data_IF_158497093406
#
_entry.id   IF_158497093406
#
_cell.length_a   1.000
_cell.length_b   1.000
_cell.length_c   1.000
_cell.angle_alpha   90.00
_cell.angle_beta   90.00
_cell.angle_gamma   90.00
#
_symmetry.space_group_name_H-M   'P 1'
#
loop_
_entity.id
_entity.type
_entity.pdbx_description
1 polymer ?
#
# COMPACT_ATOMS: atom_id res chain seq x y z
N UNK A 1 -0.65 38.50 -6.93
CA UNK A 1 -0.65 38.41 -5.51
C UNK A 1 0.22 36.64 -5.20
N UNK A 2 0.80 36.98 -3.94
CA UNK A 2 1.84 36.00 -3.73
C UNK A 2 1.29 35.16 -3.21
N UNK A 3 1.47 34.03 -3.40
CA UNK A 3 1.18 32.77 -3.30
C UNK A 3 1.28 32.89 -1.43
N UNK A 4 -0.05 32.51 -0.96
CA UNK A 4 0.31 32.43 0.98
C UNK A 4 -0.53 30.52 0.58
N UNK A 5 0.23 29.71 0.92
CA UNK A 5 0.50 28.57 1.40
C UNK A 5 1.68 27.67 0.90
N UNK A 6 2.51 28.24 1.09
CA UNK A 6 4.26 26.96 1.54
C UNK A 6 4.99 27.29 2.56
N UNK A 7 3.80 26.94 3.11
CA UNK A 7 4.37 26.28 4.21
C UNK A 7 3.25 25.35 5.27
N UNK A 8 3.97 23.99 4.70
CA UNK A 8 3.92 22.81 5.39
C UNK A 8 4.71 21.54 4.38
N UNK A 9 5.83 21.87 4.59
CA UNK A 9 6.63 20.54 3.71
C UNK A 9 6.79 19.65 5.25
N UNK A 10 5.99 18.70 5.58
CA UNK A 10 6.31 17.48 6.25
C UNK A 10 6.45 16.56 5.14
N UNK A 11 7.88 16.70 4.73
CA UNK A 11 8.30 15.64 4.03
C UNK A 11 7.95 14.03 3.94
N UNK A 12 6.85 14.11 3.87
CA UNK A 12 6.84 12.06 3.87
C UNK A 12 6.91 11.61 3.10
N UNK A 13 7.72 10.20 3.47
CA UNK A 13 8.33 10.01 2.45
C UNK A 13 7.11 8.34 1.90
N UNK A 14 7.39 7.77 0.46
CA UNK A 14 6.47 7.06 0.25
C UNK A 14 7.10 6.20 0.10
N UNK A 15 6.76 4.58 0.40
CA UNK A 15 7.23 3.07 0.43
C UNK A 15 6.23 2.50 -0.25
N UNK A 16 6.54 2.15 -1.76
CA UNK A 16 5.59 1.34 -2.44
C UNK A 16 5.82 -0.19 -2.96
N UNK A 17 4.78 -1.29 -2.00
CA UNK A 17 5.28 -2.28 -2.36
C UNK A 17 5.25 -3.11 -3.83
N UNK A 18 5.91 -3.41 -4.55
CA UNK A 18 6.38 -4.40 -5.55
C UNK A 18 6.75 -5.70 -5.86
N UNK A 19 7.06 -6.18 -5.13
CA UNK A 19 7.48 -7.27 -4.37
C UNK A 19 7.00 -8.28 -5.10
N UNK A 20 4.97 -8.20 -4.87
CA UNK A 20 4.35 -9.28 -5.52
C UNK A 20 4.21 -9.87 -6.43
N UNK A 21 4.35 -11.56 -6.58
CA UNK A 21 4.66 -12.60 -7.83
C UNK A 21 3.41 -12.57 -8.62
N UNK A 22 2.23 -12.05 -8.15
CA UNK A 22 0.97 -11.68 -8.97
C UNK A 22 0.27 -12.52 -9.42
N UNK A 23 0.65 -14.02 -9.21
CA UNK A 23 0.69 -15.54 -9.43
C UNK A 23 -0.79 -15.64 -10.60
N UNK A 24 -1.61 -15.66 -9.36
CA UNK A 24 -3.02 -15.76 -9.70
C UNK A 24 -2.97 -15.00 -11.56
N UNK A 25 -2.97 -13.69 -11.31
CA UNK A 25 -2.81 -12.83 -12.97
C UNK A 25 -1.99 -13.51 -13.84
N UNK A 26 -0.72 -13.85 -13.50
CA UNK A 26 -0.07 -14.72 -14.71
C UNK A 26 0.01 -15.91 -15.06
N UNK A 27 -1.26 -16.33 -13.90
CA UNK A 27 -1.72 -17.85 -14.68
C UNK A 27 -3.34 -17.18 -15.70
N UNK A 28 -3.75 -16.51 -15.38
CA UNK A 28 -4.89 -15.65 -16.16
C UNK A 28 -4.46 -15.41 -17.91
N UNK A 29 -3.10 -14.59 -17.08
CA UNK A 29 -2.93 -14.34 -18.97
C UNK A 29 -2.43 -15.24 -19.64
N UNK A 30 -1.46 -16.32 -18.84
CA UNK A 30 -1.02 -17.25 -19.64
C UNK A 30 -1.58 -18.23 -20.52
N UNK A 31 -3.17 -18.13 -20.24
CA UNK A 31 -4.21 -19.00 -20.74
C UNK A 31 -4.97 -17.91 -21.91
N UNK A 32 -4.68 -16.48 -21.70
CA UNK A 32 -5.51 -15.67 -22.40
C UNK A 32 -4.91 -14.70 -23.82
N UNK A 33 -5.63 -15.38 -24.83
CA UNK A 33 -4.88 -14.68 -25.92
C UNK A 33 -4.75 -13.89 -26.15
N UNK A 34 -5.86 -12.81 -25.75
CA UNK A 34 -5.89 -11.36 -25.61
C UNK A 34 -4.83 -10.32 -25.29
N UNK A 35 -4.55 -11.02 -23.83
CA UNK A 35 -4.28 -10.34 -23.03
C UNK A 35 -2.66 -10.99 -22.71
N UNK A 36 -2.19 -12.12 -23.12
CA UNK A 36 -0.80 -12.93 -23.34
C UNK A 36 0.33 -11.81 -23.08
N UNK A 37 -0.28 -10.41 -23.93
CA UNK A 37 1.05 -9.60 -24.17
C UNK A 37 1.77 -8.67 -22.40
N UNK A 38 0.81 -9.26 -21.90
CA UNK A 38 1.41 -8.61 -20.41
C UNK A 38 1.50 -9.66 -19.50
N UNK A 39 2.27 -10.99 -19.96
CA UNK A 39 2.60 -12.09 -19.45
C UNK A 39 3.82 -11.70 -18.89
N UNK A 40 4.68 -11.91 -17.48
CA UNK A 40 5.92 -11.45 -17.07
C UNK A 40 6.28 -10.10 -16.61
N UNK A 41 5.18 -9.04 -16.55
CA UNK A 41 4.77 -8.01 -16.49
C UNK A 41 4.75 -7.81 -15.03
N UNK A 42 5.55 -7.54 -13.78
CA UNK A 42 4.79 -7.02 -12.46
C UNK A 42 3.52 -6.49 -12.18
N UNK A 43 2.80 -6.74 -11.00
CA UNK A 43 1.23 -6.34 -11.53
C UNK A 43 1.54 -4.73 -11.39
N UNK A 44 2.23 -4.34 -10.25
CA UNK A 44 2.45 -2.93 -10.25
C UNK A 44 3.11 -1.61 -11.41
N UNK A 45 3.69 -2.88 -12.75
CA UNK A 45 4.14 -2.12 -13.40
C UNK A 45 3.35 -2.25 -14.87
N UNK A 46 1.81 -3.23 -14.67
CA UNK A 46 1.06 -3.17 -15.67
C UNK A 46 0.67 -1.58 -16.21
N UNK A 47 0.30 -1.50 -17.58
CA UNK A 47 -0.31 -0.42 -18.52
C UNK A 47 -1.49 -0.46 -17.89
N UNK A 48 -1.81 1.01 -17.20
CA UNK A 48 -3.45 1.09 -16.92
C UNK A 48 -4.01 2.22 -17.34
N UNK A 49 -5.40 2.55 -17.62
CA UNK A 49 -5.54 3.89 -17.89
C UNK A 49 -4.95 4.76 -18.70
N UNK A 50 -4.39 4.14 -20.01
CA UNK A 50 -3.35 4.99 -20.89
C UNK A 50 -2.02 5.12 -19.89
N UNK A 51 -1.72 5.09 -18.59
CA UNK A 51 -0.41 5.02 -18.11
C UNK A 51 0.47 3.89 -18.66
N UNK A 52 1.76 3.63 -18.96
CA UNK A 52 2.53 2.76 -18.89
C UNK A 52 2.60 2.00 -17.63
N UNK A 53 1.94 2.37 -16.38
CA UNK A 53 2.06 1.15 -14.96
C UNK A 53 1.49 1.88 -14.41
N UNK A 54 0.76 1.10 -13.13
CA UNK A 54 -0.20 1.22 -12.33
C UNK A 54 0.60 2.29 -11.36
N UNK A 55 1.85 2.13 -10.99
CA UNK A 55 2.46 2.83 -10.10
C UNK A 55 2.22 4.48 -10.64
N UNK A 56 2.31 4.60 -12.06
CA UNK A 56 2.33 5.62 -12.39
C UNK A 56 1.36 6.81 -12.11
N UNK A 57 0.39 6.20 -11.46
CA UNK A 57 -0.90 7.22 -10.92
C UNK A 57 -0.17 7.23 -9.63
N UNK A 58 -0.05 6.90 -9.02
CA UNK A 58 0.80 7.45 -7.63
C UNK A 58 1.81 8.18 -7.33
N UNK A 59 2.90 7.98 -8.50
CA UNK A 59 3.58 8.91 -8.57
C UNK A 59 3.38 10.25 -8.69
N UNK A 60 2.97 10.65 -9.81
CA UNK A 60 2.17 11.63 -10.49
C UNK A 60 0.96 12.30 -9.41
N UNK A 61 0.53 11.49 -8.95
CA UNK A 61 -0.39 12.17 -7.68
C UNK A 61 0.35 12.97 -6.83
N UNK A 62 1.69 12.21 -6.23
CA UNK A 62 2.31 12.40 -4.87
C UNK A 62 3.51 13.34 -5.36
N UNK A 63 3.41 13.35 -6.74
CA UNK A 63 4.38 14.49 -7.22
C UNK A 63 3.45 16.44 -7.57
N UNK A 64 1.94 15.70 -7.69
CA UNK A 64 1.51 16.73 -7.72
C UNK A 64 0.83 17.51 -6.51
N UNK A 65 1.44 16.86 -5.62
CA UNK A 65 1.36 17.29 -3.62
C UNK A 65 2.48 17.78 -3.31
N UNK A 66 3.29 17.60 -4.03
CA UNK A 66 4.66 18.41 -4.10
C UNK A 66 5.89 16.94 -3.47
N UNK A 67 5.14 15.95 -3.24
CA UNK A 67 6.48 14.80 -2.61
C UNK A 67 7.11 14.73 -4.00
N UNK A 68 8.54 14.88 -3.88
CA UNK A 68 10.15 14.78 -4.41
C UNK A 68 10.17 13.15 -5.24
N UNK A 69 10.71 13.05 -5.85
CA UNK A 69 11.22 11.74 -6.78
C UNK A 69 11.98 11.27 -5.57
N UNK A 70 12.93 11.82 -5.14
CA UNK A 70 14.09 11.60 -4.04
C UNK A 70 13.15 10.81 -2.71
N UNK A 71 12.23 11.26 -2.67
CA UNK A 71 10.59 10.54 -1.26
C UNK A 71 10.03 9.13 -1.27
N UNK A 72 10.46 9.19 -2.82
CA UNK A 72 9.61 7.66 -3.37
C UNK A 72 10.59 6.69 -3.28
N UNK A 73 10.39 5.57 -2.46
CA UNK A 73 10.73 4.69 -2.47
C UNK A 73 10.42 3.32 -2.89
N UNK A 74 10.87 2.11 -3.31
CA UNK A 74 9.85 1.25 -4.19
C UNK A 74 10.57 0.02 -3.32
N UNK A 75 10.20 -1.48 -2.81
CA UNK A 75 10.58 -2.52 -2.53
C UNK A 75 9.75 -3.46 -3.77
N UNK A 76 10.83 -3.99 -4.53
CA UNK A 76 10.64 -4.98 -5.50
C UNK A 76 11.01 -6.40 -5.36
N UNK A 77 10.80 -7.60 -5.80
CA UNK A 77 11.91 -8.76 -5.94
C UNK A 77 12.77 -8.75 -7.12
N UNK A 78 13.71 -9.45 -6.95
CA UNK A 78 15.28 -9.68 -7.61
C UNK A 78 14.50 -10.04 -9.28
N UNK A 79 13.36 -10.65 -9.56
CA UNK A 79 12.75 -11.10 -10.73
C UNK A 79 12.03 -9.77 -11.56
N UNK A 80 12.17 -8.77 -10.56
CA UNK A 80 10.87 -7.72 -10.99
C UNK A 80 11.85 -6.82 -11.25
N UNK A 81 13.33 -6.86 -10.44
CA UNK A 81 14.00 -5.57 -10.42
C UNK A 81 14.10 -4.86 -11.51
N UNK A 82 14.73 -5.06 -12.89
CA UNK A 82 15.79 -4.62 -13.67
C UNK A 82 14.19 -3.66 -14.57
N UNK A 83 13.01 -4.65 -14.36
CA UNK A 83 11.53 -3.81 -15.13
C UNK A 83 11.49 -2.62 -14.29
N UNK A 84 11.36 -2.58 -12.79
CA UNK A 84 11.58 -1.19 -12.15
C UNK A 84 12.39 -0.18 -12.30
N UNK A 85 13.91 -0.96 -12.51
CA UNK A 85 14.41 0.63 -13.17
C UNK A 85 14.56 1.03 -14.06
N UNK A 86 13.94 0.28 -15.26
CA UNK A 86 13.63 0.49 -16.67
C UNK A 86 12.38 1.90 -16.42
N UNK A 87 11.24 1.59 -15.87
CA UNK A 87 10.49 2.08 -15.22
C UNK A 87 10.76 3.52 -14.60
N UNK A 88 11.85 3.08 -13.48
CA UNK A 88 12.17 4.02 -12.85
C UNK A 88 12.72 5.49 -13.47
N UNK A 89 13.51 4.91 -14.75
CA UNK A 89 14.35 5.95 -15.27
C UNK A 89 13.54 6.83 -16.00
N UNK A 90 12.81 6.21 -16.85
CA UNK A 90 11.43 7.05 -17.53
C UNK A 90 10.71 7.93 -16.79
N UNK A 91 10.27 7.74 -15.63
CA UNK A 91 9.39 8.57 -14.66
C UNK A 91 10.52 9.36 -13.61
N UNK A 92 11.65 9.93 -14.00
CA UNK A 92 12.67 10.17 -13.14
C UNK A 92 12.71 10.07 -11.38
N UNK A 93 13.04 8.85 -11.28
CA UNK A 93 12.79 7.87 -9.87
C UNK A 93 14.38 7.37 -9.97
N UNK A 94 15.09 8.14 -9.13
CA UNK A 94 16.30 7.84 -8.92
C UNK A 94 16.69 6.04 -8.75
N UNK A 95 17.85 5.27 -9.58
CA UNK A 95 17.54 4.04 -8.82
C UNK A 95 17.94 3.67 -7.66
N UNK A 96 18.82 3.86 -6.88
CA UNK A 96 18.60 4.11 -5.63
C UNK A 96 17.61 4.55 -4.75
N UNK A 97 16.07 4.87 -4.96
CA UNK A 97 15.26 4.81 -4.76
C UNK A 97 14.35 3.07 -4.73
N UNK A 98 14.82 2.35 -5.57
CA UNK A 98 14.31 0.66 -5.98
C UNK A 98 15.52 0.00 -5.22
N UNK A 99 14.67 -0.94 -4.26
CA UNK A 99 15.81 -1.99 -3.96
C UNK A 99 14.62 -3.43 -4.03
N UNK A 100 15.85 -4.59 -4.07
CA UNK A 100 15.37 -5.89 -4.61
C UNK A 100 14.99 -6.45 -3.04
N UNK A 101 14.52 -7.20 -2.66
CA UNK A 101 14.18 -8.12 -1.56
C UNK A 101 15.32 -9.53 -1.63
N UNK A 102 15.66 -9.60 -2.95
CA UNK A 102 16.82 -10.78 -2.97
C UNK A 102 15.81 -12.22 -3.72
N UNK A 103 14.36 -11.61 -3.16
CA UNK A 103 13.39 -12.95 -3.47
C UNK A 103 13.43 -13.22 -5.06
N UNK A 104 14.07 -14.69 -5.58
CA UNK A 104 13.19 -15.22 -7.04
C UNK A 104 12.17 -15.81 -7.01
N UNK A 105 11.11 -16.29 -6.32
CA UNK A 105 9.97 -16.91 -6.00
C UNK A 105 8.93 -16.58 -5.30
N UNK A 106 7.65 -16.97 -5.55
CA UNK A 106 6.32 -16.40 -4.54
C UNK A 106 6.65 -17.30 -3.23
N UNK A 107 7.57 -18.96 -3.42
CA UNK A 107 7.21 -19.49 -2.14
C UNK A 107 8.66 -19.09 -1.43
N UNK A 108 9.54 -18.17 -1.78
CA UNK A 108 10.89 -17.55 -1.35
C UNK A 108 10.13 -16.13 -0.90
N UNK A 109 9.40 -15.85 -1.45
CA UNK A 109 9.20 -14.45 -1.16
C UNK A 109 9.26 -14.17 0.41
N UNK A 110 9.61 -12.68 0.65
CA UNK A 110 9.25 -12.47 2.04
C UNK A 110 8.13 -12.28 2.69
N UNK A 111 6.95 -11.88 1.98
CA UNK A 111 5.78 -11.23 2.32
C UNK A 111 5.63 -9.73 2.60
N UNK A 112 4.25 -9.35 2.61
CA UNK A 112 4.24 -7.96 2.28
C UNK A 112 4.90 -7.02 3.73
N UNK A 113 4.71 -7.49 5.26
CA UNK A 113 4.95 -6.84 6.05
C UNK A 113 6.58 -6.79 5.97
N UNK A 114 6.95 -8.19 5.65
CA UNK A 114 8.60 -8.20 6.11
C UNK A 114 9.27 -7.24 4.75
N UNK A 115 8.41 -6.95 3.42
CA UNK A 115 8.79 -5.76 2.61
C UNK A 115 9.01 -4.58 3.26
N UNK A 116 7.91 -4.28 3.89
CA UNK A 116 7.62 -2.69 4.21
C UNK A 116 9.14 -2.64 5.19
N UNK A 117 9.30 -3.61 6.61
CA UNK A 117 10.47 -2.94 7.17
C UNK A 117 11.71 -3.41 6.50
N UNK A 118 11.70 -4.72 5.61
CA UNK A 118 12.81 -4.57 4.77
C UNK A 118 13.16 -2.94 3.90
N UNK A 119 12.10 -2.34 3.50
CA UNK A 119 12.32 -1.30 2.88
C UNK A 119 12.79 -0.09 3.66
N UNK A 120 11.95 0.10 4.72
CA UNK A 120 12.53 0.95 6.11
C UNK A 120 13.79 1.11 6.43
N UNK A 121 14.14 -0.05 6.49
CA UNK A 121 15.89 -0.38 7.61
C UNK A 121 16.65 0.06 6.05
N UNK A 122 16.53 -0.71 4.78
CA UNK A 122 17.38 -0.53 3.57
C UNK A 122 17.64 1.34 2.93
N UNK A 123 16.34 1.93 3.23
CA UNK A 123 16.47 3.03 2.64
C UNK A 123 17.14 4.27 4.28
N UNK A 124 16.91 3.56 5.24
CA UNK A 124 17.19 4.59 6.56
C UNK A 124 16.28 5.30 6.59
N UNK A 125 14.33 4.73 6.81
CA UNK A 125 13.54 5.37 7.06
C UNK A 125 13.12 5.62 8.62
N UNK A 126 13.45 4.75 9.39
CA UNK A 126 13.08 4.45 11.08
C UNK A 126 13.24 5.89 11.60
N UNK A 127 13.68 6.94 11.40
CA UNK A 127 13.01 8.16 12.22
C UNK A 127 12.17 9.07 11.00
N UNK A 128 11.85 8.95 10.51
CA UNK A 128 10.42 9.35 9.41
C UNK A 128 8.93 9.17 9.83
N UNK A 129 8.19 9.80 8.99
CA UNK A 129 6.73 8.93 9.09
C UNK A 129 7.05 8.62 7.19
N UNK A 130 6.50 7.37 7.41
CA UNK A 130 6.39 6.40 6.04
C UNK A 130 4.64 6.37 5.75
N UNK A 131 4.22 6.45 4.59
CA UNK A 131 3.43 6.89 3.99
C UNK A 131 3.41 4.72 2.88
N UNK A 132 3.07 4.28 3.02
CA UNK A 132 3.31 2.26 2.73
C UNK A 132 1.68 2.71 1.85
N UNK A 133 2.06 2.17 0.55
CA UNK A 133 1.06 1.92 -0.47
C UNK A 133 1.53 0.62 -0.90
N UNK A 134 0.58 -0.32 -0.97
CA UNK A 134 0.42 -1.26 -1.74
C UNK A 134 0.13 -1.13 -3.69
N UNK A 135 1.61 -1.80 -4.36
CA UNK A 135 1.79 -1.17 -5.94
C UNK A 135 0.66 -2.05 -6.37
N UNK A 136 -0.47 -2.77 -5.87
CA UNK A 136 -1.71 -3.28 -7.26
C UNK A 136 -3.11 -2.98 -6.87
N UNK A 137 -3.03 -1.52 -5.77
CA UNK A 137 -4.25 -1.29 -5.59
C UNK A 137 -3.90 0.49 -6.03
N UNK A 138 -5.08 0.73 -6.57
CA UNK A 138 -5.20 2.29 -6.41
C UNK A 138 -6.53 3.01 -6.17
N UNK A 139 -7.02 4.15 -6.08
CA UNK A 139 -8.09 4.74 -5.48
C UNK A 139 -8.76 5.31 -6.23
N UNK A 140 -10.28 5.50 -6.06
CA UNK A 140 -11.15 6.23 -6.78
C UNK A 140 -10.94 7.58 -7.38
N UNK A 141 -11.31 8.45 -8.35
CA UNK A 141 -10.92 9.33 -9.07
C UNK A 141 -11.30 10.39 -7.75
N UNK A 142 -12.14 10.56 -6.77
CA UNK A 142 -12.21 11.34 -5.76
C UNK A 142 -11.92 11.24 -4.76
N UNK A 143 -10.67 10.50 -4.63
CA UNK A 143 -9.64 10.45 -3.28
C UNK A 143 -8.75 12.04 -3.45
N UNK A 144 -8.87 12.20 -2.39
CA UNK A 144 -7.96 13.73 -1.82
C UNK A 144 -6.89 13.62 -0.60
N UNK A 145 -5.50 13.31 -1.17
CA UNK A 145 -4.37 13.07 -0.95
C UNK A 145 -4.20 14.35 -0.04
N UNK A 146 -4.33 15.82 -0.09
CA UNK A 146 -3.84 16.90 1.28
C UNK A 146 -5.20 17.02 1.60
N UNK A 147 -6.11 16.22 1.81
CA UNK A 147 -7.26 15.97 2.80
C UNK A 147 -6.40 14.74 4.16
N UNK A 148 -6.18 13.85 3.48
CA UNK A 148 -5.18 13.02 4.16
C UNK A 148 -4.31 13.15 4.24
N UNK A 149 -3.11 13.93 4.62
CA UNK A 149 -2.12 13.97 4.88
C UNK A 149 -2.42 15.52 6.12
N UNK A 150 -3.79 16.51 5.88
CA UNK A 150 -3.83 17.03 7.04
C UNK A 150 -4.58 16.83 7.83
N UNK A 151 -5.02 15.43 7.82
CA UNK A 151 -5.91 14.71 8.77
C UNK A 151 -5.10 13.64 9.52
N UNK A 152 -3.93 13.70 8.73
CA UNK A 152 -2.45 13.25 10.03
C UNK A 152 -2.07 14.07 10.48
N UNK A 153 -1.88 15.22 10.59
CA UNK A 153 -1.42 16.08 10.65
C UNK A 153 -2.13 16.68 12.21
N UNK A 154 -3.33 16.67 11.98
CA UNK A 154 -4.25 17.19 13.10
C UNK A 154 -4.51 16.14 14.12
N UNK A 155 -4.43 15.38 13.39
CA UNK A 155 -4.47 14.02 14.75
C UNK A 155 -3.06 14.15 15.69
N UNK A 156 -1.73 14.11 14.85
CA UNK A 156 -0.55 14.47 15.94
C UNK A 156 -0.69 15.88 16.41
N UNK A 157 -1.14 16.45 16.22
CA UNK A 157 -1.18 17.77 17.33
C UNK A 157 -1.23 17.70 18.57
N UNK A 158 -1.95 16.91 18.50
CA UNK A 158 -2.07 16.26 20.58
C UNK A 158 -2.15 15.36 21.02
N UNK A 159 -1.37 13.98 19.92
CA UNK A 159 -1.36 12.74 20.16
C UNK A 159 -0.77 12.14 19.30
N UNK A 160 0.42 11.31 19.29
CA UNK A 160 1.16 10.55 18.44
C UNK A 160 -0.25 9.48 17.78
N UNK A 161 0.00 9.48 16.63
CA UNK A 161 -0.45 8.54 15.72
C UNK A 161 -0.58 7.90 14.29
N UNK A 162 -1.03 7.09 13.65
CA UNK A 162 -0.98 6.22 12.33
C UNK A 162 -1.91 6.62 11.72
N UNK A 163 -2.33 6.85 10.49
CA UNK A 163 -3.84 7.11 9.61
C UNK A 163 -3.49 6.03 8.63
N UNK A 164 -4.72 5.19 8.47
CA UNK A 164 -4.99 4.94 7.30
C UNK A 164 -6.33 4.81 6.60
N UNK A 165 -6.32 4.40 5.14
CA UNK A 165 -7.70 5.04 4.80
C UNK A 165 -8.77 3.73 5.20
N UNK A 166 -10.01 4.02 4.67
CA UNK A 166 -11.31 2.86 4.74
C UNK A 166 -12.26 3.30 3.66
N UNK A 167 -13.33 2.39 3.54
CA UNK A 167 -14.34 2.07 2.22
C UNK A 167 -14.87 0.99 3.15
N UNK A 168 -16.38 1.59 2.64
CA UNK A 168 -17.24 0.77 2.95
C UNK A 168 -17.29 -0.81 1.44
N UNK A 169 -17.61 -1.63 2.13
CA UNK A 169 -17.98 -3.28 1.16
C UNK A 169 -19.21 -3.87 1.60
N UNK A 170 -19.86 -4.20 0.68
CA UNK A 170 -20.66 -5.27 1.30
C UNK A 170 -20.94 -6.50 1.99
N UNK A 171 -22.09 -6.67 2.63
CA UNK A 171 -22.04 -8.00 3.10
C UNK A 171 -21.35 -8.98 2.69
N UNK A 172 -21.39 -9.47 1.47
CA UNK A 172 -21.25 -10.63 0.92
C UNK A 172 -19.61 -10.40 0.33
N UNK A 173 -18.91 -9.58 0.82
CA UNK A 173 -17.95 -9.51 0.69
C UNK A 173 -16.57 -9.13 1.61
N UNK A 174 -16.94 -8.84 2.63
CA UNK A 174 -17.05 -9.07 3.85
C UNK A 174 -15.44 -10.28 4.45
N UNK A 175 -15.54 -11.23 4.19
CA UNK A 175 -14.72 -12.09 3.68
C UNK A 175 -13.33 -12.18 3.30
N UNK A 176 -13.43 -11.09 2.74
CA UNK A 176 -12.42 -10.95 1.42
C UNK A 176 -11.32 -9.92 1.82
N UNK A 177 -11.81 -8.95 2.97
CA UNK A 177 -11.06 -7.79 3.51
C UNK A 177 -10.19 -7.85 4.79
N UNK A 178 -9.46 -6.86 5.34
CA UNK A 178 -9.50 -6.77 6.38
C UNK A 178 -10.61 -5.73 7.04
N UNK A 179 -11.17 -6.02 8.08
CA UNK A 179 -12.25 -5.28 8.49
C UNK A 179 -11.84 -4.72 9.66
N UNK A 180 -11.92 -3.20 9.55
CA UNK A 180 -11.98 -2.56 10.85
C UNK A 180 -13.26 -2.08 11.70
N UNK A 181 -13.20 -2.13 12.80
CA UNK A 181 -14.03 -0.65 13.62
C UNK A 181 -13.51 0.16 14.17
N UNK A 182 -14.66 0.85 14.71
CA UNK A 182 -13.73 2.81 14.88
C UNK A 182 -14.54 3.17 16.06
N UNK A 183 -14.02 3.89 16.95
CA UNK A 183 -14.85 4.64 17.97
C UNK A 183 -15.23 6.25 17.15
N UNK A 184 -16.07 6.66 18.12
CA UNK A 184 -16.73 7.94 17.34
C UNK A 184 -15.86 8.95 16.98
N UNK A 185 -14.90 8.94 17.15
CA UNK A 185 -13.35 9.67 16.79
C UNK A 185 -12.75 9.36 15.63
N UNK A 186 -13.05 8.16 15.16
CA UNK A 186 -12.58 7.53 14.11
C UNK A 186 -11.73 6.38 14.38
N UNK A 187 -10.75 6.41 15.19
CA UNK A 187 -9.67 5.73 15.89
C UNK A 187 -10.36 4.26 16.18
N UNK A 188 -9.01 3.53 15.71
CA UNK A 188 -9.58 1.61 15.46
C UNK A 188 -9.25 0.98 16.53
N UNK A 189 -10.47 0.60 17.36
CA UNK A 189 -10.87 -0.58 18.57
C UNK A 189 -10.71 -1.73 18.35
N UNK A 190 -10.95 -2.52 16.91
CA UNK A 190 -10.81 -3.57 16.44
C UNK A 190 -9.82 -3.69 15.16
N UNK A 191 -9.43 -4.88 14.70
CA UNK A 191 -9.21 -5.25 13.52
C UNK A 191 -9.73 -6.98 13.46
N UNK A 192 -10.46 -7.36 12.46
CA UNK A 192 -10.43 -8.42 12.06
C UNK A 192 -10.04 -8.98 10.47
N UNK A 193 -9.31 -9.70 10.48
CA UNK A 193 -8.58 -9.92 9.16
C UNK A 193 -9.94 -11.54 8.69
N UNK A 194 -10.26 -11.03 6.90
CA UNK A 194 -11.43 -12.14 6.34
C UNK A 194 -12.16 -12.48 7.56
N UNK A 195 -13.25 -11.57 7.97
CA UNK A 195 -14.31 -12.33 8.92
C UNK A 195 -15.21 -12.96 8.55
N UNK A 196 -16.14 -13.58 9.28
CA UNK A 196 -17.50 -13.86 8.78
C UNK A 196 -18.17 -12.88 8.58
N UNK A 197 -19.07 -12.95 7.72
CA UNK A 197 -19.83 -11.43 7.84
C UNK A 197 -21.15 -11.47 9.28
N UNK A 198 -21.09 -12.56 10.04
CA UNK A 198 -21.87 -12.52 11.17
C UNK A 198 -20.33 -11.87 12.20
N UNK A 199 -19.56 -11.31 11.72
CA UNK A 199 -18.70 -11.61 13.06
C UNK A 199 -18.29 -10.13 13.77
N UNK A 200 -18.85 -9.44 12.69
CA UNK A 200 -19.36 -7.77 13.02
C UNK A 200 -20.17 -7.02 12.42
N UNK A 201 -20.73 -6.07 12.95
CA UNK A 201 -21.74 -5.14 12.07
C UNK A 201 -21.13 -4.13 11.26
N UNK A 202 -19.39 -4.21 11.12
CA UNK A 202 -18.53 -3.17 10.24
C UNK A 202 -18.65 -3.44 9.09
N UNK A 203 -18.46 -2.61 7.96
CA UNK A 203 -18.39 -3.12 6.66
C UNK A 203 -17.06 -1.87 6.37
N UNK A 204 -16.25 -1.81 7.11
CA UNK A 204 -15.40 -0.96 6.82
C UNK A 204 -14.02 -1.59 6.77
N UNK A 205 -13.38 -2.02 5.57
CA UNK A 205 -12.43 -2.34 4.76
C UNK A 205 -11.06 -1.75 4.81
N UNK A 206 -10.08 -2.38 4.89
CA UNK A 206 -8.48 -1.37 5.02
C UNK A 206 -7.85 -1.43 4.11
N UNK A 207 -7.32 -1.46 2.46
CA UNK A 207 -6.68 -0.91 1.81
C UNK A 207 -4.92 -0.86 2.70
N UNK A 208 -4.14 -1.55 1.84
CA UNK A 208 -2.58 -0.87 1.99
C UNK A 208 -2.30 0.53 1.72
N UNK A 209 -2.54 1.30 2.53
CA UNK A 209 -2.63 3.18 2.81
C UNK A 209 -2.88 3.10 3.60
N UNK A 210 -1.13 3.06 4.38
CA UNK A 210 -0.81 3.41 5.38
C UNK A 210 0.27 4.59 5.82
N UNK A 211 0.07 5.42 6.77
CA UNK A 211 0.72 6.78 7.07
C UNK A 211 1.51 6.25 8.50
N UNK A 212 2.71 5.38 8.34
CA UNK A 212 3.12 5.08 9.43
C UNK A 212 3.58 6.51 10.24
N UNK A 213 3.26 6.73 11.52
CA UNK A 213 4.24 7.72 12.58
C UNK A 213 5.58 6.98 12.70
N UNK A 214 6.62 7.72 12.50
CA UNK A 214 7.83 7.18 12.83
C UNK A 214 7.98 6.60 14.22
N UNK A 215 7.29 6.71 15.11
CA UNK A 215 6.93 5.96 16.87
C UNK A 215 6.68 4.50 16.67
N UNK A 216 5.72 4.66 15.44
CA UNK A 216 5.37 3.02 15.62
C UNK A 216 5.90 2.30 14.65
N UNK A 217 7.20 2.60 13.84
CA UNK A 217 8.23 1.73 12.82
C UNK A 217 8.75 0.55 14.13
N UNK A 218 9.61 0.63 15.09
CA UNK A 218 9.51 -0.39 15.96
C UNK A 218 8.49 -1.79 16.20
N UNK A 219 7.18 -0.97 16.23
CA UNK A 219 6.72 -2.10 16.62
C UNK A 219 6.33 -2.85 15.42
N UNK A 220 6.47 -2.42 14.30
CA UNK A 220 6.15 -3.84 12.99
C UNK A 220 7.71 -4.72 12.89
N UNK A 221 9.09 -3.83 13.58
CA UNK A 221 9.88 -5.11 13.85
C UNK A 221 9.66 -6.29 14.71
N UNK A 222 9.03 -5.62 16.25
CA UNK A 222 8.29 -6.46 17.04
C UNK A 222 7.53 -7.72 16.37
N UNK A 223 6.92 -6.67 16.07
CA UNK A 223 5.89 -7.87 15.51
C UNK A 223 5.90 -9.02 15.06
N UNK A 224 7.36 -8.75 13.72
CA UNK A 224 7.82 -9.87 12.60
C UNK A 224 8.76 -10.44 13.48
N UNK A 225 9.40 -9.93 14.65
CA UNK A 225 10.50 -10.45 15.09
C UNK A 225 9.90 -11.54 16.02
N UNK A 226 8.35 -11.21 16.59
CA UNK A 226 7.90 -12.36 17.70
C UNK A 226 7.17 -13.35 16.71
N UNK A 227 6.79 -13.01 15.18
CA UNK A 227 6.21 -14.51 14.25
C UNK A 227 7.36 -15.14 14.03
N UNK A 228 8.48 -14.83 14.24
CA UNK A 228 9.93 -15.18 14.07
C UNK A 228 10.20 -16.18 15.12
N UNK A 229 10.32 -15.81 16.34
CA UNK A 229 10.38 -16.61 17.28
C UNK A 229 9.80 -17.42 17.74
N UNK A 230 8.38 -17.07 17.31
CA UNK A 230 7.51 -18.27 17.21
C UNK A 230 7.41 -19.15 16.34
N UNK A 231 8.17 -19.39 15.24
CA UNK A 231 8.08 -19.98 14.33
C UNK A 231 6.94 -19.92 13.38
N UNK A 232 6.06 -18.73 13.39
CA UNK A 232 4.64 -18.94 12.80
C UNK A 232 4.97 -19.01 10.89
N UNK A 233 3.96 -19.13 10.26
CA UNK A 233 4.00 -19.79 9.32
C UNK A 233 4.18 -18.11 8.56
N UNK A 234 4.50 -18.31 7.31
CA UNK A 234 4.75 -16.90 6.48
C UNK A 234 3.24 -15.70 6.62
N UNK A 235 2.05 -17.00 6.03
CA UNK A 235 1.09 -16.53 6.02
C UNK A 235 0.62 -15.57 7.41
N UNK A 236 0.96 -15.75 8.59
CA UNK A 236 0.82 -14.96 9.51
C UNK A 236 1.01 -13.60 9.94
N UNK A 237 2.42 -13.12 8.76
CA UNK A 237 3.23 -11.91 8.81
C UNK A 237 2.86 -11.43 7.31
N UNK A 238 2.72 -12.39 6.30
CA UNK A 238 2.35 -11.46 4.62
C UNK A 238 1.48 -10.68 4.57
N UNK A 239 0.13 -10.44 5.05
CA UNK A 239 -0.96 -9.41 5.30
C UNK A 239 -0.72 -8.71 5.54
N UNK A 240 -0.61 -7.17 5.18
CA UNK A 240 -0.06 -6.16 5.45
C UNK A 240 -1.29 -5.94 6.97
N UNK A 241 -2.80 -6.55 6.89
CA UNK A 241 -3.79 -5.86 7.90
C UNK A 241 -3.33 -6.66 8.85
N UNK A 242 -2.55 -8.01 9.27
CA UNK A 242 -2.42 -8.34 10.49
C UNK A 242 -0.79 -7.71 11.13
N UNK A 243 -0.26 -6.92 10.46
CA UNK A 243 0.66 -5.55 11.23
C UNK A 243 -0.14 -4.85 11.63
N UNK A 244 -0.89 -3.85 11.07
CA UNK A 244 -1.97 -3.05 11.69
C UNK A 244 -3.08 -3.71 12.92
N UNK A 245 -2.82 -5.16 12.92
CA UNK A 245 -4.00 -5.69 14.15
C UNK A 245 -2.81 -6.06 15.30
N UNK A 246 -1.31 -5.59 15.30
CA UNK A 246 -0.66 -5.69 16.11
C UNK A 246 0.05 -4.30 16.49
N UNK A 247 0.42 -3.14 15.46
CA UNK A 247 0.70 -1.49 15.90
C UNK A 247 -0.63 -1.32 16.71
N UNK A 248 -2.03 -1.64 16.31
CA UNK A 248 -3.16 -1.95 17.53
C UNK A 248 -3.33 -2.64 18.23
N UNK A 249 -3.39 -2.75 19.48
CA UNK A 249 -3.63 -1.58 20.91
C UNK A 249 -2.55 -0.37 20.81
N UNK A 250 -1.18 -1.08 20.32
CA UNK A 250 -0.12 -0.50 20.96
C UNK A 250 0.08 0.78 20.84
N UNK A 251 -0.41 1.14 19.39
CA UNK A 251 0.32 2.72 18.65
C UNK A 251 -1.27 3.13 18.86
N UNK A 252 -1.64 4.38 18.46
CA UNK A 252 -3.50 5.23 17.67
C UNK A 252 -3.18 4.96 16.50
N UNK A 253 -4.30 4.47 15.78
CA UNK A 253 -3.93 4.45 14.43
C UNK A 253 -5.84 5.22 14.03
N UNK A 254 -5.58 6.40 13.60
CA UNK A 254 -6.38 6.88 13.14
C UNK A 254 -7.34 6.68 11.55
N UNK A 255 -8.31 6.96 11.12
CA UNK A 255 -8.97 6.49 10.15
C UNK A 255 -9.08 7.44 8.77
N UNK A 256 -9.16 7.61 8.21
CA UNK A 256 -9.88 8.44 6.54
C UNK A 256 -10.36 7.42 6.00
N UNK A 257 -12.38 7.81 5.58
CA UNK A 257 -12.83 7.23 4.83
C UNK A 257 -12.80 7.68 3.41
N UNK A 258 -12.19 6.94 2.45
CA UNK A 258 -12.71 7.17 0.81
C UNK A 258 -13.30 6.37 -0.19
N UNK A 259 -14.05 6.95 -0.58
CA UNK A 259 -14.93 6.53 -1.82
C UNK A 259 -14.86 4.65 -2.10
N UNK A 260 -13.68 4.35 -2.51
CA UNK A 260 -13.74 2.99 -3.18
C UNK A 260 -11.92 2.87 -3.12
N UNK A 261 -11.75 1.36 -3.60
CA UNK A 261 -10.45 1.63 -3.95
C UNK A 261 -10.79 0.62 -5.49
N UNK A 262 -9.74 -0.05 -6.43
CA UNK A 262 -9.54 -0.96 -7.23
C UNK A 262 -8.29 -1.67 -6.96
N UNK A 263 -8.62 -3.39 -6.90
CA UNK A 263 -7.46 -4.21 -6.60
C UNK A 263 -6.97 -5.02 -7.87
N UNK A 264 -5.96 -4.92 -8.21
CA UNK A 264 -5.64 -5.62 -9.36
C UNK A 264 -5.17 -6.66 -9.40
N UNK A 265 -5.74 -7.82 -8.63
CA UNK A 265 -5.20 -9.49 -8.47
C UNK A 265 -5.29 -10.20 -9.08
N UNK A 266 -6.25 -10.23 -10.31
CA UNK A 266 -6.22 -10.96 -11.43
C UNK A 266 -6.75 -10.39 -12.48
N UNK A 267 -6.70 -11.32 -13.99
CA UNK A 267 -7.09 -10.82 -15.59
C UNK A 267 -8.41 -9.91 -15.05
N UNK A 268 -9.66 -10.28 -14.74
CA UNK A 268 -10.55 -9.53 -14.24
C UNK A 268 -10.92 -8.12 -13.90
N UNK A 269 -10.73 -8.32 -12.55
CA UNK A 269 -10.13 -7.11 -11.75
C UNK A 269 -9.14 -5.94 -12.55
N UNK A 270 -8.24 -6.37 -13.71
CA UNK A 270 -7.29 -5.48 -14.24
C UNK A 270 -8.23 -5.03 -15.88
N UNK A 271 -8.85 -5.64 -16.17
CA UNK A 271 -9.72 -5.55 -17.34
C UNK A 271 -10.74 -4.29 -16.87
N UNK A 272 -11.73 -4.69 -15.60
CA UNK A 272 -11.91 -3.44 -14.88
C UNK A 272 -11.27 -2.10 -14.45
N UNK A 273 -10.12 -2.35 -13.92
CA UNK A 273 -9.40 -1.02 -13.26
C UNK A 273 -9.09 -0.50 -15.00
N UNK A 274 -8.63 -0.96 -15.81
CA UNK A 274 -7.86 -0.65 -16.96
C UNK A 274 -9.20 0.41 -17.71
N UNK A 275 -10.07 -0.34 -17.51
CA UNK A 275 -11.86 0.83 -18.12
C UNK A 275 -12.51 1.35 -17.51
N UNK A 276 -11.59 1.75 -15.95
CA UNK A 276 -12.21 2.56 -14.97
C UNK A 276 -11.61 3.96 -15.56
N UNK A 277 -10.16 3.43 -15.58
CA UNK A 277 -8.83 4.71 -15.79
C UNK A 277 -8.86 4.96 -17.25
N UNK A 278 -9.17 5.20 -17.98
CA UNK A 278 -9.75 5.30 -19.13
C UNK A 278 -10.70 6.01 -19.65
N UNK A 279 -11.94 6.05 -18.82
CA UNK A 279 -13.09 6.94 -19.01
C UNK A 279 -12.47 8.58 -18.28
N UNK A 280 -11.75 8.83 -18.17
CA UNK A 280 -11.35 10.27 -17.57
C UNK A 280 -10.70 11.20 -18.62
#
# INVERSE_FOLDING_TARGET
MPNKTRLFLMFEIVLILGAGYGTRLQKDLAVSLEYNHLLGIPKALLPLGGKDALVSHWVELFQKYGITSESIHIVTNAQCYEQFLTWAKNHNIPPNQIVSDGTHSNETRLGAVPDILFGIQHFGLEQSNVLVVGGDTLFLHDFDLDKFLKTFEQLNKTSDACLVTTYSVKDEEVHKFGIVETDAQGAITSFLEKPNPFSTKSRSACPCFYLFNSKSIPLIEEFINSCKISNAPKEAYDATGKCLAYVYPRFKIGTLSISGRIDVGGLASYIEANNYFKQN
#
